data_IF_268275214185
#
_entry.id   IF_268275214185
#
_cell.length_a   1.000
_cell.length_b   1.000
_cell.length_c   1.000
_cell.angle_alpha   90.00
_cell.angle_beta   90.00
_cell.angle_gamma   90.00
#
_symmetry.space_group_name_H-M   'P 1'
#
loop_
_entity.id
_entity.type
_entity.pdbx_description
1 polymer ?
#
# COMPACT_ATOMS: atom_id res chain seq x y z
N UNK A 1 14.14 -42.00 -9.73
CA UNK A 1 14.37 -40.97 -9.76
C UNK A 1 14.19 -39.83 -9.92
N UNK A 2 14.32 -39.24 -8.58
CA UNK A 2 13.55 -38.00 -7.82
C UNK A 2 13.95 -36.35 -8.26
N UNK A 3 13.12 -35.90 -8.93
CA UNK A 3 13.04 -34.76 -9.15
C UNK A 3 12.34 -33.77 -8.29
N UNK A 4 13.14 -33.54 -7.22
CA UNK A 4 12.27 -32.35 -6.52
C UNK A 4 13.26 -31.36 -6.92
N UNK A 5 12.51 -30.48 -8.12
CA UNK A 5 13.16 -29.60 -8.48
C UNK A 5 12.59 -28.25 -7.29
N UNK A 6 13.42 -27.61 -6.75
CA UNK A 6 12.94 -26.89 -5.54
C UNK A 6 13.35 -25.33 -6.21
N UNK A 7 12.34 -25.51 -6.59
CA UNK A 7 12.08 -24.10 -7.70
C UNK A 7 11.96 -23.28 -6.56
N UNK A 8 13.21 -22.39 -6.38
CA UNK A 8 13.03 -21.42 -5.54
C UNK A 8 11.74 -20.21 -5.63
N UNK A 9 10.58 -20.37 -5.02
CA UNK A 9 9.60 -19.74 -5.29
C UNK A 9 9.90 -18.30 -4.95
N UNK A 10 9.93 -17.54 -5.94
CA UNK A 10 10.29 -16.22 -5.56
C UNK A 10 8.84 -15.07 -5.39
N UNK A 11 8.68 -15.51 -3.92
CA UNK A 11 7.48 -14.82 -3.41
C UNK A 11 8.10 -13.64 -3.11
N UNK A 12 7.08 -12.61 -3.18
CA UNK A 12 7.03 -11.24 -3.18
C UNK A 12 5.95 -10.82 -2.26
N UNK A 13 5.63 -10.21 -1.25
CA UNK A 13 4.64 -10.18 -0.44
C UNK A 13 4.90 -8.69 0.22
N UNK A 14 3.87 -7.52 0.46
CA UNK A 14 3.32 -6.17 0.49
C UNK A 14 2.64 -6.56 1.97
N UNK A 15 3.01 -6.26 3.84
CA UNK A 15 2.08 -6.56 4.92
C UNK A 15 2.03 -4.60 5.19
N UNK A 16 0.58 -4.59 5.04
CA UNK A 16 0.47 -2.83 5.60
C UNK A 16 0.36 -2.87 7.24
N UNK A 17 1.41 -2.47 8.04
CA UNK A 17 1.65 -2.35 9.24
C UNK A 17 1.14 -1.07 9.77
N UNK A 18 -0.39 -0.99 10.14
CA UNK A 18 -0.67 0.43 10.08
C UNK A 18 -0.84 1.01 8.52
N UNK A 19 -0.54 2.77 8.31
CA UNK A 19 -0.33 2.81 7.00
C UNK A 19 0.76 3.10 6.34
N UNK A 20 1.81 2.24 7.22
CA UNK A 20 2.73 1.68 6.52
C UNK A 20 3.07 0.26 5.83
N UNK A 21 3.20 0.86 4.59
CA UNK A 21 3.29 -0.70 3.51
C UNK A 21 4.87 -1.40 3.93
N UNK A 22 4.84 -2.46 4.42
CA UNK A 22 6.59 -3.50 4.64
C UNK A 22 6.74 -4.32 3.48
N UNK A 23 7.38 -3.88 2.84
CA UNK A 23 7.76 -4.93 1.12
C UNK A 23 8.89 -6.21 1.76
N UNK A 24 7.98 -7.71 1.84
CA UNK A 24 8.90 -8.57 1.90
C UNK A 24 8.78 -9.67 0.54
N UNK A 25 10.22 -10.12 0.28
CA UNK A 25 10.58 -11.18 -1.01
C UNK A 25 11.38 -10.21 -2.13
N UNK A 26 11.60 -12.17 -3.18
CA UNK A 26 12.75 -11.56 -3.81
C UNK A 26 12.48 -10.98 -4.99
N UNK A 27 10.76 -10.20 -5.45
CA UNK A 27 10.83 -9.77 -6.42
C UNK A 27 10.29 -8.09 -6.39
N UNK A 28 11.84 -7.76 -6.22
CA UNK A 28 11.92 -5.96 -6.19
C UNK A 28 10.77 -5.28 -7.19
N UNK A 29 10.84 -5.89 -8.22
CA UNK A 29 9.80 -4.94 -9.11
C UNK A 29 8.26 -4.60 -8.90
N UNK A 30 7.92 -6.34 -8.52
CA UNK A 30 5.98 -6.04 -7.66
C UNK A 30 6.61 -5.34 -6.63
N UNK A 31 6.86 -5.83 -5.56
CA UNK A 31 7.27 -5.15 -4.46
C UNK A 31 7.48 -3.31 -4.38
N UNK A 32 8.14 -2.93 -5.60
CA UNK A 32 7.68 -1.59 -5.89
C UNK A 32 6.93 -1.07 -6.37
N UNK A 33 6.07 -1.53 -7.14
CA UNK A 33 4.54 -1.07 -8.28
C UNK A 33 3.57 -0.97 -6.80
N UNK A 34 3.87 -2.27 -5.82
CA UNK A 34 2.59 -1.92 -4.84
C UNK A 34 2.72 -0.86 -3.71
N UNK A 35 4.19 -0.81 -3.59
CA UNK A 35 4.65 0.36 -2.62
C UNK A 35 3.87 1.99 -3.58
N UNK A 36 4.05 2.19 -4.23
CA UNK A 36 4.07 3.14 -5.20
C UNK A 36 2.33 2.95 -4.93
N UNK A 37 1.58 2.10 -5.26
CA UNK A 37 0.08 2.30 -5.28
C UNK A 37 -0.53 2.65 -3.94
N UNK A 38 0.31 2.05 -2.93
CA UNK A 38 0.13 2.45 -1.59
C UNK A 38 -0.22 3.67 -1.06
N UNK A 39 1.03 4.17 -1.19
CA UNK A 39 1.65 5.14 -0.80
C UNK A 39 0.70 6.58 -1.85
N UNK A 40 0.45 6.37 -3.01
CA UNK A 40 -0.73 7.09 -3.54
C UNK A 40 -2.17 6.78 -3.12
N UNK A 41 -2.13 5.67 -2.94
CA UNK A 41 -3.49 5.83 -2.12
C UNK A 41 -3.69 6.52 -0.58
N UNK A 42 -2.60 6.88 0.41
CA UNK A 42 -2.73 7.27 1.52
C UNK A 42 -2.59 8.40 1.35
N UNK A 43 -2.03 9.33 -0.17
CA UNK A 43 -2.23 10.47 -0.10
C UNK A 43 -3.18 11.12 -0.68
N UNK A 44 -4.17 9.96 -1.65
CA UNK A 44 -5.56 10.63 -1.77
C UNK A 44 -6.28 10.68 -0.75
N UNK A 45 -6.27 9.69 0.23
CA UNK A 45 -6.96 9.53 1.40
C UNK A 45 -6.70 10.80 2.61
N UNK A 46 -5.47 11.14 2.78
CA UNK A 46 -5.06 12.31 3.33
C UNK A 46 -5.63 13.70 2.53
N UNK A 47 -5.90 13.61 1.19
CA UNK A 47 -6.00 15.12 0.22
C UNK A 47 -7.61 14.82 0.56
N UNK A 48 -8.76 13.67 0.50
CA UNK A 48 -9.64 13.95 1.12
C UNK A 48 -10.89 13.84 2.00
N UNK A 49 -9.52 13.37 3.22
CA UNK A 49 -10.20 13.42 5.01
C UNK A 49 -9.78 15.10 5.28
N UNK A 50 -8.49 15.16 4.80
CA UNK A 50 -8.12 16.70 5.20
C UNK A 50 -8.63 18.30 3.96
N UNK A 51 -8.15 17.97 2.99
CA UNK A 51 -8.44 19.04 2.02
C UNK A 51 -9.65 18.96 1.59
N UNK A 52 -10.69 18.46 1.14
CA UNK A 52 -11.56 18.30 1.09
C UNK A 52 -12.54 19.24 2.78
N UNK A 53 -12.46 18.75 3.70
CA UNK A 53 -13.13 19.68 4.96
C UNK A 53 -12.84 20.42 5.39
N UNK A 54 -11.44 20.80 4.47
CA UNK A 54 -11.14 22.05 5.05
C UNK A 54 -11.61 23.31 4.54
N UNK A 55 -11.94 22.75 2.74
CA UNK A 55 -12.51 23.50 1.62
C UNK A 55 -14.18 23.55 1.98
N UNK A 56 -14.82 22.60 2.54
CA UNK A 56 -16.00 22.35 2.65
C UNK A 56 -16.21 22.51 4.40
N UNK A 57 -15.36 23.33 5.15
CA UNK A 57 -15.42 23.54 6.24
C UNK A 57 -16.49 24.44 7.30
N UNK A 58 -17.20 24.87 6.65
CA UNK A 58 -18.97 25.28 6.56
C UNK A 58 -20.14 24.56 7.05
N UNK A 59 -19.87 22.78 6.75
CA UNK A 59 -20.94 22.00 6.53
C UNK A 59 -20.84 20.86 6.90
N UNK A 60 -20.02 20.18 7.92
CA UNK A 60 -20.03 18.86 8.50
C UNK A 60 -19.85 18.95 9.96
N UNK A 61 -19.69 19.85 10.35
CA UNK A 61 -19.15 19.79 12.32
C UNK A 61 -20.12 19.98 12.90
N UNK A 62 -21.41 19.76 12.55
CA UNK A 62 -22.58 20.25 13.50
C UNK A 62 -23.88 18.94 13.26
N UNK A 63 -23.12 17.63 13.27
CA UNK A 63 -24.04 16.56 13.98
C UNK A 63 -23.52 16.34 15.72
#
# INVERSE_FOLDING_TARGET
>A
MAVLSGGKAKGGGVILIGPFPIVFGSDAKVARSLMYLAIALIVIFMVLSFLLPFMFSGGWRSL
#
